data_IF_401179844254
#
_entry.id   IF_401179844254
#
_cell.length_a   1.000
_cell.length_b   1.000
_cell.length_c   1.000
_cell.angle_alpha   90.00
_cell.angle_beta   90.00
_cell.angle_gamma   90.00
#
_symmetry.space_group_name_H-M   'P 1'
#
loop_
_entity.id
_entity.type
_entity.pdbx_description
1 polymer ?
#
# COMPACT_ATOMS: atom_id res chain seq x y z
N UNK A 1 -5.73 15.93 6.02
CA UNK A 1 -4.67 15.40 5.54
C UNK A 1 -4.90 13.51 6.34
N UNK A 2 -3.60 13.18 5.66
CA UNK A 2 -3.11 11.78 6.27
C UNK A 2 -2.33 12.07 7.63
N UNK A 3 -2.59 11.29 8.53
CA UNK A 3 -1.63 11.04 9.85
C UNK A 3 -0.62 10.53 9.24
N UNK A 4 0.72 11.04 9.59
CA UNK A 4 2.00 10.39 8.91
C UNK A 4 2.27 9.63 10.31
N UNK A 5 2.55 7.91 9.30
CA UNK A 5 2.36 6.80 10.11
C UNK A 5 1.33 6.21 10.61
N UNK A 6 -0.09 6.38 9.64
CA UNK A 6 -0.91 6.10 9.88
C UNK A 6 -0.70 4.00 9.03
N UNK A 7 -1.68 3.31 9.86
CA UNK A 7 -1.11 2.39 8.66
C UNK A 7 -2.49 1.85 8.25
N UNK A 8 -2.68 1.54 7.15
CA UNK A 8 -3.43 1.41 5.51
C UNK A 8 -3.32 -0.16 5.09
N UNK A 9 -4.30 -0.74 4.94
CA UNK A 9 -4.67 -2.12 3.87
C UNK A 9 -4.81 -1.97 2.77
N UNK A 10 -4.18 -2.57 1.66
CA UNK A 10 -4.10 -2.46 0.08
C UNK A 10 -4.34 -3.80 0.10
N UNK A 11 -5.49 -4.67 -0.86
CA UNK A 11 -5.60 -5.64 -1.24
C UNK A 11 -5.23 -5.94 -2.54
N UNK A 12 -4.68 -6.47 -2.81
CA UNK A 12 -3.99 -7.18 -4.67
C UNK A 12 -2.91 -6.14 -4.72
N UNK A 13 -2.28 -5.92 -3.53
CA UNK A 13 -1.09 -4.85 -4.21
C UNK A 13 0.04 -5.09 -4.84
N UNK A 14 0.13 -6.23 -5.44
CA UNK A 14 0.98 -6.97 -6.71
C UNK A 14 0.64 -6.04 -7.96
N UNK A 15 -0.95 -5.87 -7.63
CA UNK A 15 -1.63 -5.57 -9.23
C UNK A 15 -1.46 -4.12 -10.09
N UNK A 16 -1.50 -3.77 -11.44
CA UNK A 16 -1.55 -2.91 -11.93
C UNK A 16 -1.68 -1.39 -10.99
N UNK A 17 -2.86 -1.41 -10.43
CA UNK A 17 -3.65 -0.50 -9.60
C UNK A 17 -2.85 -0.25 -7.82
N UNK A 18 -2.64 -1.79 -7.93
CA UNK A 18 -2.38 -1.59 -6.50
C UNK A 18 -0.96 -1.48 -6.04
N UNK A 19 0.11 -1.48 -7.28
CA UNK A 19 1.26 -0.98 -6.99
C UNK A 19 1.55 -0.02 -6.97
N UNK A 20 0.64 0.78 -7.62
CA UNK A 20 0.53 2.38 -8.10
C UNK A 20 -0.03 2.90 -6.30
N UNK A 21 -1.03 2.57 -5.94
CA UNK A 21 -1.55 2.79 -4.98
C UNK A 21 -0.34 2.52 -3.58
N UNK A 22 -0.15 1.83 -3.51
CA UNK A 22 1.01 1.52 -2.71
C UNK A 22 2.03 2.63 -2.28
N UNK A 23 2.67 2.89 -3.66
CA UNK A 23 3.75 3.75 -4.06
C UNK A 23 3.10 5.27 -3.53
N UNK A 24 1.98 5.41 -4.24
CA UNK A 24 1.65 6.65 -3.91
C UNK A 24 1.63 7.23 -1.97
N UNK A 25 0.80 5.60 -1.62
CA UNK A 25 0.07 5.83 -0.13
C UNK A 25 1.76 6.15 1.10
N UNK A 26 3.15 5.28 0.28
CA UNK A 26 4.30 5.46 0.95
C UNK A 26 4.78 6.79 0.79
N UNK A 27 4.71 7.51 -0.13
CA UNK A 27 5.15 8.66 -0.53
C UNK A 27 4.63 9.68 0.19
N UNK A 28 3.29 9.19 1.11
CA UNK A 28 2.48 10.15 1.90
C UNK A 28 2.94 9.86 3.02
N UNK A 29 4.09 9.40 3.42
CA UNK A 29 4.12 8.86 5.18
C UNK A 29 2.84 7.79 5.46
N UNK A 30 2.32 7.14 4.65
CA UNK A 30 1.64 5.96 5.33
C UNK A 30 2.38 4.81 5.81
N UNK A 31 2.20 4.01 6.54
CA UNK A 31 2.83 2.42 6.89
C UNK A 31 1.20 1.49 5.95
N UNK A 32 1.82 0.98 5.03
CA UNK A 32 1.46 0.00 4.36
C UNK A 32 1.43 -1.49 4.54
N UNK A 33 -0.09 -1.92 4.71
CA UNK A 33 0.32 -4.16 4.79
C UNK A 33 -0.49 -3.87 3.32
N UNK A 34 0.01 -4.36 1.97
CA UNK A 34 -0.63 -5.12 0.86
C UNK A 34 -0.45 -6.38 0.93
N UNK A 35 -1.74 -7.32 0.47
CA UNK A 35 -1.45 -8.46 0.12
C UNK A 35 -1.44 -8.77 -1.31
N UNK A 36 -1.18 -9.76 -1.07
CA UNK A 36 -0.39 -10.28 -2.69
C UNK A 36 -0.87 -11.96 -2.36
N UNK A 37 -0.90 -12.05 -4.03
CA UNK A 37 -2.04 -13.73 -4.45
C UNK A 37 -0.65 -14.81 -3.56
N UNK A 38 0.56 -14.57 -4.29
CA UNK A 38 1.13 -15.31 -4.28
C UNK A 38 2.56 -14.41 -3.99
N UNK A 39 3.64 -15.33 -3.31
CA UNK A 39 4.96 -14.31 -2.59
C UNK A 39 5.98 -15.75 -3.26
N UNK A 40 5.61 -16.77 -4.48
CA UNK A 40 6.45 -17.57 -4.80
C UNK A 40 7.30 -17.38 -5.56
#
# INVERSE_FOLDING_TARGET
>A
MAKEGEVVCVTGGSGCIGSWLVCELLHRGYNVHATVQDLS
#
